data_IF_798677803281
#
_entry.id   IF_798677803281
#
_cell.length_a   1.000
_cell.length_b   1.000
_cell.length_c   1.000
_cell.angle_alpha   90.00
_cell.angle_beta   90.00
_cell.angle_gamma   90.00
#
_symmetry.space_group_name_H-M   'P 1'
#
loop_
_entity.id
_entity.type
_entity.pdbx_description
1 polymer ?
#
# COMPACT_ATOMS: atom_id res chain seq x y z
N UNK A 1 -8.65 1.71 -23.35
CA UNK A 1 -8.44 1.21 -24.23
C UNK A 1 -7.52 0.99 -25.05
N UNK A 2 -6.19 0.09 -24.95
CA UNK A 2 -5.43 0.38 -25.94
C UNK A 2 -6.04 -1.64 -26.92
N UNK A 3 -6.16 -0.70 -28.16
CA UNK A 3 -6.62 -1.47 -28.96
C UNK A 3 -5.50 -1.48 -30.02
N UNK A 4 -4.64 -3.21 -30.01
CA UNK A 4 -3.85 -3.29 -30.86
C UNK A 4 -4.62 -3.59 -32.18
N UNK A 5 -3.90 -3.05 -33.45
CA UNK A 5 -5.05 -2.87 -34.48
C UNK A 5 -2.93 -2.47 -35.60
N UNK A 6 -3.56 -3.49 -36.74
CA UNK A 6 -2.76 -3.20 -38.06
C UNK A 6 -3.53 -2.34 -39.02
N UNK A 7 -2.83 -1.29 -39.41
CA UNK A 7 -3.56 -0.59 -40.77
C UNK A 7 -3.08 -1.26 -42.35
N UNK A 8 -3.53 -1.66 -42.82
CA UNK A 8 -3.45 -2.31 -44.47
C UNK A 8 -4.00 -1.50 -45.01
N UNK A 9 -3.91 -0.91 -46.11
CA UNK A 9 -4.41 -0.31 -47.48
C UNK A 9 -5.34 1.07 -46.47
N UNK A 10 -5.10 1.55 -45.29
CA UNK A 10 -6.07 2.42 -45.01
C UNK A 10 -7.20 1.65 -43.87
N UNK A 11 -7.43 0.49 -44.19
CA UNK A 11 -8.12 -0.35 -43.14
C UNK A 11 -7.40 -0.80 -41.96
N UNK A 12 -8.32 -0.12 -40.66
CA UNK A 12 -7.98 -0.54 -39.42
C UNK A 12 -8.25 -1.76 -39.51
N UNK A 13 -7.40 -2.78 -38.38
CA UNK A 13 -8.19 -4.39 -38.44
C UNK A 13 -7.62 -4.75 -37.45
N UNK A 14 -8.53 -4.81 -35.45
CA UNK A 14 -7.66 -5.71 -34.76
C UNK A 14 -7.41 -6.59 -34.78
N UNK A 15 -6.27 -7.08 -34.01
CA UNK A 15 -5.92 -8.35 -33.86
C UNK A 15 -5.79 -9.04 -33.05
N UNK A 16 -6.15 -10.34 -32.70
CA UNK A 16 -6.41 -10.81 -30.98
C UNK A 16 -5.17 -11.28 -30.88
N UNK A 17 -5.17 -12.16 -29.64
CA UNK A 17 -3.92 -12.24 -28.75
C UNK A 17 -2.94 -13.71 -29.36
N UNK A 18 -3.43 -14.07 -29.98
CA UNK A 18 -2.88 -15.50 -30.63
C UNK A 18 -2.29 -15.08 -32.21
N UNK A 19 -3.36 -13.75 -32.95
CA UNK A 19 -2.59 -13.25 -33.75
C UNK A 19 -0.88 -12.33 -33.27
N UNK A 20 -1.22 -11.29 -32.52
CA UNK A 20 -0.09 -11.09 -31.68
C UNK A 20 0.82 -11.68 -31.72
N UNK A 21 0.79 -13.09 -30.73
CA UNK A 21 1.79 -14.01 -30.55
C UNK A 21 2.65 -14.24 -31.69
N UNK A 22 1.34 -14.73 -32.90
CA UNK A 22 2.77 -15.31 -33.78
C UNK A 22 3.19 -14.23 -34.82
N UNK A 23 3.13 -12.65 -34.65
CA UNK A 23 3.87 -11.29 -35.07
C UNK A 23 5.28 -11.45 -34.17
N UNK A 24 5.32 -12.14 -32.86
CA UNK A 24 6.22 -11.97 -32.08
C UNK A 24 6.05 -10.67 -31.00
N UNK A 25 4.73 -10.26 -31.19
CA UNK A 25 4.56 -9.16 -30.69
C UNK A 25 3.80 -9.68 -28.68
N UNK A 26 4.61 -9.61 -27.75
CA UNK A 26 3.88 -10.08 -26.66
C UNK A 26 2.87 -8.73 -26.37
N UNK A 27 1.82 -9.07 -26.18
CA UNK A 27 0.49 -7.93 -25.61
C UNK A 27 0.98 -7.94 -24.38
N UNK A 28 1.00 -6.59 -23.80
CA UNK A 28 1.20 -5.62 -22.89
C UNK A 28 0.28 -6.36 -21.66
N UNK A 29 1.15 -6.86 -20.44
CA UNK A 29 0.23 -7.47 -19.67
C UNK A 29 -0.27 -6.67 -18.89
N UNK A 30 -1.48 -6.30 -19.24
CA UNK A 30 -1.91 -5.22 -18.58
C UNK A 30 -2.01 -5.68 -16.85
N UNK A 31 -1.19 -4.88 -15.64
CA UNK A 31 -0.92 -4.94 -14.55
C UNK A 31 -2.99 -5.30 -14.24
N UNK A 32 -3.10 -6.45 -13.35
CA UNK A 32 -4.11 -6.69 -13.00
C UNK A 32 -4.08 -5.46 -11.54
N UNK A 33 -5.04 -5.11 -11.43
CA UNK A 33 -5.69 -3.83 -10.54
C UNK A 33 -5.75 -4.80 -9.11
N UNK A 34 -4.77 -5.00 -8.35
CA UNK A 34 -5.11 -5.68 -6.67
C UNK A 34 -6.23 -5.46 -6.09
N UNK A 35 -7.33 -4.85 -6.72
CA UNK A 35 -8.67 -4.48 -5.96
C UNK A 35 -9.85 -5.01 -6.85
N UNK A 36 -9.57 -5.62 -7.85
CA UNK A 36 -10.78 -6.27 -8.68
C UNK A 36 -11.39 -7.83 -8.19
N UNK A 37 -12.24 -7.70 -8.36
CA UNK A 37 -13.14 -8.70 -7.99
C UNK A 37 -13.01 -9.69 -8.45
N UNK A 38 -12.37 -11.24 -7.38
CA UNK A 38 -12.43 -12.49 -8.56
C UNK A 38 -13.32 -13.04 -8.34
N UNK A 39 -13.63 -14.08 -9.72
CA UNK A 39 -14.69 -14.94 -10.43
C UNK A 39 -14.98 -15.86 -9.22
N UNK A 40 -16.12 -15.93 -8.96
CA UNK A 40 -17.20 -17.17 -7.92
C UNK A 40 -15.90 -18.29 -8.03
N UNK A 41 -15.90 -19.17 -6.75
CA UNK A 41 -15.26 -20.21 -5.97
C UNK A 41 -13.68 -19.91 -6.34
N UNK A 42 -13.28 -18.46 -6.91
CA UNK A 42 -11.96 -18.16 -6.88
C UNK A 42 -11.32 -17.62 -5.34
N UNK A 43 -10.11 -18.03 -4.81
CA UNK A 43 -9.66 -17.54 -3.68
C UNK A 43 -9.29 -15.65 -3.60
N UNK A 44 -9.42 -15.40 -2.89
CA UNK A 44 -9.36 -13.74 -2.75
C UNK A 44 -8.74 -13.42 -0.77
N UNK A 45 -7.81 -12.42 -0.82
CA UNK A 45 -7.17 -12.07 0.60
C UNK A 45 -8.10 -11.18 1.00
N UNK A 46 -7.91 -10.95 2.34
CA UNK A 46 -7.98 -9.81 3.39
C UNK A 46 -6.86 -9.31 4.18
N UNK A 47 -6.83 -8.35 4.40
CA UNK A 47 -5.51 -7.43 5.30
C UNK A 47 -6.13 -7.97 6.84
N UNK A 48 -5.17 -8.78 7.75
CA UNK A 48 -5.74 -9.15 9.09
C UNK A 48 -4.58 -7.98 9.82
N UNK A 49 -4.38 -8.64 10.83
CA UNK A 49 -3.47 -7.86 11.57
C UNK A 49 -2.04 -7.58 11.68
N UNK A 50 -1.39 -8.92 11.47
CA UNK A 50 0.04 -9.08 10.28
C UNK A 50 0.39 -9.75 8.85
N UNK A 51 -1.00 -10.67 8.66
CA UNK A 51 -1.27 -11.30 7.28
C UNK A 51 -2.40 -11.44 6.50
N UNK A 52 -2.08 -11.45 5.50
CA UNK A 52 -3.55 -11.41 4.58
C UNK A 52 -3.89 -12.72 5.02
N UNK A 53 -5.24 -12.92 5.47
CA UNK A 53 -6.20 -13.78 5.62
C UNK A 53 -6.67 -14.24 4.03
N UNK A 54 -6.94 -15.26 3.56
CA UNK A 54 -7.84 -15.97 2.92
C UNK A 54 -8.85 -16.44 3.02
N UNK A 55 -9.77 -16.18 1.97
CA UNK A 55 -11.36 -16.38 1.97
C UNK A 55 -11.40 -16.73 0.30
N UNK A 56 -12.68 -17.29 0.51
CA UNK A 56 -13.19 -17.86 -1.29
C UNK A 56 -14.44 -17.05 -1.41
N UNK A 57 -14.10 -16.74 -2.59
CA UNK A 57 -15.53 -15.85 -3.26
C UNK A 57 -17.07 -16.37 -3.52
N UNK A 58 -18.13 -16.61 -2.96
CA UNK A 58 -19.19 -17.02 -2.82
C UNK A 58 -19.98 -16.14 -3.05
N UNK A 59 -19.93 -14.93 -3.02
CA UNK A 59 -21.16 -13.59 -3.48
C UNK A 59 -21.89 -13.75 -2.53
N UNK A 60 -21.14 -13.84 -1.10
CA UNK A 60 -22.29 -13.48 0.28
C UNK A 60 -21.69 -12.12 0.67
N UNK A 61 -22.73 -12.16 1.99
CA UNK A 61 -22.49 -10.50 2.38
C UNK A 61 -21.58 -10.21 2.99
N UNK A 62 -20.32 -10.91 3.34
CA UNK A 62 -19.19 -10.89 4.00
C UNK A 62 -18.46 -10.60 2.92
N UNK A 63 -18.04 -11.37 1.49
CA UNK A 63 -17.51 -10.79 0.21
C UNK A 63 -18.06 -9.74 -0.20
N UNK A 64 -18.88 -9.15 -0.40
CA UNK A 64 -19.59 -7.76 -0.40
C UNK A 64 -19.05 -6.68 0.35
N UNK A 65 -18.98 -6.99 1.67
CA UNK A 65 -18.76 -6.41 2.82
C UNK A 65 -17.60 -5.98 2.64
N UNK A 66 -16.40 -7.20 2.76
CA UNK A 66 -14.91 -6.96 2.65
C UNK A 66 -14.89 -5.80 1.34
N UNK A 67 -15.22 -5.97 -0.22
CA UNK A 67 -14.80 -5.66 -1.16
C UNK A 67 -15.46 -3.68 -1.12
N UNK A 68 -16.98 -3.62 -0.41
CA UNK A 68 -17.11 -2.52 -0.43
C UNK A 68 -16.21 -1.59 0.80
N UNK A 69 -15.40 -2.32 1.68
CA UNK A 69 -14.75 -1.80 2.69
C UNK A 69 -12.98 -1.45 1.71
N UNK A 70 -13.11 -1.74 0.48
CA UNK A 70 -11.47 -1.83 -0.11
C UNK A 70 -10.43 -2.78 0.49
N UNK A 71 -11.32 -3.57 1.47
CA UNK A 71 -10.27 -5.25 1.86
C UNK A 71 -10.22 -6.10 1.65
N UNK A 72 -10.16 -6.16 -0.06
CA UNK A 72 -10.94 -7.10 -0.66
C UNK A 72 -9.23 -7.25 -1.53
N UNK A 73 -8.31 -8.29 -1.94
CA UNK A 73 -7.10 -8.18 -2.72
C UNK A 73 -7.60 -9.64 -3.86
N UNK A 74 -6.70 -9.64 -4.55
CA UNK A 74 -7.00 -11.46 -5.60
C UNK A 74 -5.24 -11.26 -5.25
N UNK A 75 -4.55 -10.84 -4.63
CA UNK A 75 -2.96 -11.17 -4.41
C UNK A 75 -2.42 -11.19 -2.93
N UNK A 76 -2.07 -12.18 -2.48
CA UNK A 76 -1.68 -12.53 -1.79
C UNK A 76 -0.48 -11.51 -0.56
N UNK A 77 0.37 -11.74 -1.83
CA UNK A 77 1.48 -10.58 -1.41
C UNK A 77 1.30 -9.24 -1.57
N UNK A 78 0.17 -8.50 -2.39
CA UNK A 78 -0.23 -7.22 -1.84
C UNK A 78 -1.29 -6.91 -0.73
N UNK A 79 -1.92 -8.14 -0.76
CA UNK A 79 -2.63 -7.95 0.94
C UNK A 79 -2.10 -7.94 2.24
N UNK A 80 -0.63 -8.94 1.92
CA UNK A 80 0.00 -9.04 2.92
C UNK A 80 0.97 -7.76 3.52
N UNK A 81 1.21 -6.61 2.31
CA UNK A 81 2.08 -5.50 2.27
C UNK A 81 0.67 -4.25 3.37
N UNK A 82 -0.45 -4.71 2.68
CA UNK A 82 -1.45 -3.60 3.47
C UNK A 82 -1.49 -3.88 4.71
N UNK A 83 -1.41 -5.54 5.02
CA UNK A 83 -1.73 -5.74 6.84
C UNK A 83 -0.03 -4.98 7.62
N UNK A 84 0.82 -5.13 6.44
CA UNK A 84 2.33 -4.82 7.51
C UNK A 84 2.35 -2.98 7.86
N UNK A 85 1.87 -2.82 6.48
CA UNK A 85 1.25 -1.01 6.86
C UNK A 85 0.51 -0.34 7.55
N UNK A 86 -0.34 -1.10 7.96
CA UNK A 86 -1.27 -0.83 9.04
C UNK A 86 -0.85 -1.52 10.43
N UNK A 87 -0.37 -2.31 10.18
CA UNK A 87 0.35 -2.55 11.64
C UNK A 87 1.50 -1.63 12.19
N UNK A 88 2.46 -1.50 11.16
CA UNK A 88 3.36 -0.41 11.95
C UNK A 88 2.87 0.85 12.46
N UNK A 89 1.57 1.34 11.13
CA UNK A 89 1.29 2.72 11.47
C UNK A 89 0.33 2.55 13.02
N UNK A 90 -0.19 1.40 13.25
CA UNK A 90 -0.55 1.09 14.91
C UNK A 90 0.74 0.96 15.82
N UNK A 91 1.63 0.79 15.98
CA UNK A 91 2.92 0.56 16.74
C UNK A 91 3.59 1.63 16.46
N UNK A 92 3.69 2.72 15.66
CA UNK A 92 3.87 4.19 15.82
C UNK A 92 2.80 4.92 16.81
N UNK A 93 1.66 4.83 16.27
CA UNK A 93 0.89 5.29 16.82
C UNK A 93 0.67 5.14 18.51
N UNK A 94 0.70 3.81 18.85
CA UNK A 94 1.14 3.46 19.86
C UNK A 94 2.18 4.00 21.09
N UNK A 95 3.56 3.96 20.19
CA UNK A 95 4.65 4.67 20.31
C UNK A 95 4.82 5.74 21.00
N UNK A 96 3.94 6.45 20.01
CA UNK A 96 3.53 8.14 20.31
C UNK A 96 3.10 8.28 21.80
N UNK A 97 1.48 7.62 21.97
CA UNK A 97 1.12 7.60 23.08
C UNK A 97 2.01 7.18 24.17
N UNK A 98 2.02 5.81 24.37
CA UNK A 98 3.07 5.37 25.31
C UNK A 98 4.30 6.32 25.91
N UNK A 99 5.30 7.01 25.32
CA UNK A 99 6.02 8.01 25.57
C UNK A 99 5.71 9.59 25.26
N UNK A 100 4.85 9.35 25.61
CA UNK A 100 3.74 11.29 25.77
C UNK A 100 4.70 12.00 24.23
N UNK A 101 4.67 12.04 23.12
CA UNK A 101 5.24 12.24 22.50
C UNK A 101 4.08 12.31 20.97
N UNK A 102 3.02 12.06 21.16
CA UNK A 102 2.08 11.95 20.68
C UNK A 102 1.70 13.83 20.29
N UNK A 103 1.19 13.74 18.47
CA UNK A 103 0.84 15.14 18.25
C UNK A 103 -0.23 15.39 18.42
N UNK A 104 -0.17 16.30 19.96
CA UNK A 104 -1.44 16.98 20.29
C UNK A 104 -1.77 19.03 19.80
N UNK A 105 -0.51 19.44 19.35
CA UNK A 105 -0.34 20.43 19.06
C UNK A 105 -1.44 21.14 17.92
N UNK A 106 -2.28 22.19 17.47
CA UNK A 106 -2.97 22.80 16.81
C UNK A 106 -2.16 22.89 15.66
N UNK A 107 -2.30 22.77 14.11
CA UNK A 107 -1.47 22.87 13.12
C UNK A 107 -1.63 24.19 12.56
N UNK A 108 -1.61 25.70 13.21
CA UNK A 108 -1.95 26.80 12.79
C UNK A 108 -1.10 27.94 12.49
N UNK A 109 0.32 26.62 12.14
CA UNK A 109 1.35 27.33 11.35
C UNK A 109 2.42 27.77 12.68
N UNK A 110 2.14 27.55 13.74
CA UNK A 110 3.24 28.04 14.94
C UNK A 110 4.11 26.69 15.42
N UNK A 111 3.51 25.78 15.35
CA UNK A 111 4.30 24.46 15.97
C UNK A 111 4.87 23.72 14.75
N UNK A 112 5.91 22.85 14.80
CA UNK A 112 6.69 21.84 14.44
C UNK A 112 5.97 21.06 14.63
N UNK A 113 5.37 19.98 13.55
CA UNK A 113 4.63 18.56 13.67
C UNK A 113 5.69 17.66 12.80
N UNK A 114 6.77 16.56 13.19
CA UNK A 114 7.34 15.74 12.82
C UNK A 114 6.91 14.36 12.08
N UNK A 115 7.24 13.75 11.22
CA UNK A 115 7.22 13.12 10.62
C UNK A 115 8.72 12.02 10.51
N UNK A 116 8.21 10.62 10.11
CA UNK A 116 9.45 9.73 9.94
C UNK A 116 9.31 9.25 8.73
N UNK A 117 10.24 9.71 7.72
CA UNK A 117 10.27 9.59 5.93
C UNK A 117 10.65 8.58 5.89
N UNK A 118 10.82 7.80 5.00
CA UNK A 118 12.12 6.82 3.83
C UNK A 118 12.71 7.48 2.71
N UNK A 119 14.31 7.99 3.28
CA UNK A 119 14.92 8.61 1.89
C UNK A 119 15.68 7.20 0.74
N UNK A 120 14.75 7.30 -0.08
CA UNK A 120 14.85 5.79 -1.12
C UNK A 120 16.30 5.82 -1.86
N UNK A 121 16.12 7.19 -2.20
CA UNK A 121 17.79 7.44 -2.66
C UNK A 121 18.94 7.25 -1.72
N UNK A 122 18.97 7.31 -0.25
CA UNK A 122 19.90 7.05 0.92
C UNK A 122 19.39 5.53 1.51
N UNK A 123 18.97 5.38 1.32
CA UNK A 123 17.96 4.04 1.78
C UNK A 123 18.16 3.88 3.22
N UNK A 124 17.55 5.31 4.08
CA UNK A 124 17.37 5.62 5.51
C UNK A 124 16.01 5.84 5.59
N UNK A 125 16.24 6.58 6.82
CA UNK A 125 14.47 6.76 7.11
C UNK A 125 15.36 8.16 8.18
N UNK A 126 14.01 8.90 7.92
CA UNK A 126 14.95 10.81 8.22
C UNK A 126 13.78 11.21 8.94
N UNK A 127 13.82 12.20 9.36
CA UNK A 127 12.77 12.93 10.22
C UNK A 127 12.74 14.41 9.48
N UNK A 128 11.63 14.58 8.91
CA UNK A 128 11.82 15.74 8.80
C UNK A 128 10.14 16.70 9.48
N UNK A 129 9.95 17.84 9.24
CA UNK A 129 9.23 18.87 10.10
C UNK A 129 8.35 19.51 9.03
N UNK A 130 7.14 20.16 9.67
CA UNK A 130 6.60 21.00 9.07
C UNK A 130 5.39 21.26 9.96
N UNK A 131 4.91 22.53 9.45
CA UNK A 131 3.79 23.93 10.44
C UNK A 131 2.66 23.88 9.54
N UNK A 132 2.26 23.66 8.56
CA UNK A 132 0.62 23.41 7.76
C UNK A 132 0.34 22.57 6.77
N UNK A 133 1.55 21.07 6.58
CA UNK A 133 0.98 20.17 5.94
C UNK A 133 1.06 19.08 6.38
N UNK A 134 -0.52 18.71 6.06
CA UNK A 134 -0.64 17.56 7.27
C UNK A 134 -1.08 16.55 6.16
N UNK A 135 -0.14 15.54 6.64
CA UNK A 135 -0.42 14.10 5.53
C UNK A 135 -1.13 12.94 6.54
N UNK A 136 -1.97 11.70 5.89
CA UNK A 136 -2.53 10.80 6.75
C UNK A 136 -1.54 9.82 7.46
N UNK A 137 -0.95 10.70 8.34
CA UNK A 137 0.52 9.69 8.84
C UNK A 137 0.68 10.12 10.45
N UNK A 138 1.26 9.53 11.15
CA UNK A 138 1.83 9.54 12.54
C UNK A 138 2.72 11.09 12.86
N UNK A 139 2.37 11.80 13.22
CA UNK A 139 3.04 12.83 13.37
C UNK A 139 3.68 12.73 15.53
N UNK A 140 4.58 13.35 15.60
CA UNK A 140 5.11 13.32 17.08
C UNK A 140 5.57 15.18 17.16
N UNK A 141 5.31 15.32 18.20
CA UNK A 141 5.82 16.14 18.94
C UNK A 141 6.99 17.26 18.89
N UNK A 142 7.72 16.13 19.23
CA UNK A 142 9.21 16.45 19.13
C UNK A 142 10.39 15.35 18.49
N UNK A 143 10.85 16.30 17.83
CA UNK A 143 12.35 15.70 16.67
C UNK A 143 12.42 14.24 17.39
N UNK A 144 13.00 14.22 18.72
CA UNK A 144 13.61 12.97 19.45
C UNK A 144 12.91 12.17 19.58
N UNK A 145 11.30 12.43 19.60
CA UNK A 145 10.45 11.56 19.98
C UNK A 145 10.48 10.46 18.17
N UNK A 146 10.22 11.23 17.33
CA UNK A 146 10.32 10.40 15.97
C UNK A 146 11.96 9.92 15.74
N UNK A 147 12.68 10.39 15.72
CA UNK A 147 13.98 9.76 16.02
C UNK A 147 13.83 8.03 16.97
N UNK A 148 13.59 8.45 18.24
CA UNK A 148 13.38 7.23 19.21
C UNK A 148 12.44 6.23 18.36
N UNK A 149 11.29 6.65 18.10
CA UNK A 149 10.55 5.91 16.94
C UNK A 149 11.34 5.35 16.04
N UNK A 150 11.80 5.53 15.45
CA UNK A 150 12.59 4.83 14.25
C UNK A 150 13.58 4.07 14.65
N UNK A 151 13.94 3.94 15.89
CA UNK A 151 15.40 3.13 16.21
C UNK A 151 14.18 1.86 17.40
N UNK A 152 13.11 2.59 17.44
CA UNK A 152 12.71 1.32 19.00
C UNK A 152 11.46 0.73 18.02
N UNK A 153 10.83 0.87 17.08
CA UNK A 153 9.58 0.64 15.82
C UNK A 153 10.17 0.12 14.88
N UNK A 154 10.48 1.56 14.04
CA UNK A 154 10.50 1.00 12.51
C UNK A 154 12.07 0.23 12.21
N UNK A 155 13.20 0.42 12.50
CA UNK A 155 14.15 -0.44 12.33
C UNK A 155 14.17 -2.30 13.02
N UNK A 156 13.64 -2.41 13.64
CA UNK A 156 13.04 -3.64 14.68
C UNK A 156 11.85 -4.47 13.62
N UNK A 157 11.30 -3.34 13.74
CA UNK A 157 10.26 -3.95 12.51
C UNK A 157 10.31 -4.20 10.95
N UNK A 158 11.27 -3.37 10.52
CA UNK A 158 12.15 -3.80 9.21
C UNK A 158 12.93 -5.07 8.94
N UNK A 159 13.81 -5.02 10.42
CA UNK A 159 14.36 -6.75 10.92
C UNK A 159 13.58 -8.03 10.96
N UNK A 160 12.29 -7.63 11.30
CA UNK A 160 10.99 -8.51 11.80
C UNK A 160 10.66 -9.32 9.97
N UNK A 161 10.46 -8.13 9.43
CA UNK A 161 9.66 -8.19 7.76
C UNK A 161 10.21 -7.84 6.96
N UNK A 162 11.57 -8.62 6.51
CA UNK A 162 12.54 -8.19 5.63
C UNK A 162 11.94 -8.29 3.97
N UNK A 163 10.38 -8.42 3.91
CA UNK A 163 9.75 -8.39 2.62
C UNK A 163 8.92 -6.62 2.67
N UNK A 164 8.95 -6.59 4.09
CA UNK A 164 8.24 -4.86 3.66
C UNK A 164 8.99 -4.32 2.78
N UNK A 165 8.25 -3.32 1.76
CA UNK A 165 8.31 -2.00 1.79
C UNK A 165 7.56 -1.19 2.14
N UNK A 166 8.39 0.07 2.54
CA UNK A 166 7.91 1.32 3.03
C UNK A 166 7.62 2.19 2.03
#
# INVERSE_FOLDING_TARGET
MNENYIVINGKKTELTEEQLKQLGIEPEKKRKNPFDRVPADEIYFAAAVETAQVFCEQGDFNDDKLFASVNYFNGEAFANQVALHQLLYRKLLKFAYDNECEDTAEWDGDAIHYVILYDSTRGIFVVDGYFTLKATDVYFSTKEAAERAIKEVVEPFMEEHPDFVW
#
